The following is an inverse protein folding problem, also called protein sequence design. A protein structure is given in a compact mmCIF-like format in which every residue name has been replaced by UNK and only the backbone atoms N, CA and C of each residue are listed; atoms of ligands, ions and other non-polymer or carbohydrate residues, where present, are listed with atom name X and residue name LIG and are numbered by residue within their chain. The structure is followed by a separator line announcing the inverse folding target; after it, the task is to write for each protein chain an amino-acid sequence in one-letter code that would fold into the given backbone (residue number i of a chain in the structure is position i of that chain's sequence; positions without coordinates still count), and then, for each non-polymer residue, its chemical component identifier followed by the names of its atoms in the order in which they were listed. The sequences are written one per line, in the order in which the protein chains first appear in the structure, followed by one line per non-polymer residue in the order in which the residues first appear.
data_IF_546349438564
#
_entry.id   IF_546349438564
#
_cell.length_a   1.000
_cell.length_b   1.000
_cell.length_c   1.000
_cell.angle_alpha   90.00
_cell.angle_beta   90.00
_cell.angle_gamma   90.00
#
_symmetry.space_group_name_H-M   'P 1'
#
loop_
_entity.id
_entity.type
_entity.pdbx_description
1 polymer ?
#
# COMPACT_ATOMS: atom_id res chain seq x y z
N UNK A 1 -48.79 67.58 -49.43
CA UNK A 1 -49.35 65.83 -49.44
C UNK A 1 -48.71 64.65 -49.80
N UNK A 2 -47.50 64.05 -48.47
CA UNK A 2 -47.61 63.04 -48.48
C UNK A 2 -47.64 62.41 -48.30
N UNK A 3 -46.21 61.64 -48.98
CA UNK A 3 -46.17 60.11 -49.21
C UNK A 3 -44.86 59.84 -48.30
N UNK A 4 -45.12 58.80 -47.50
CA UNK A 4 -44.51 58.27 -45.93
C UNK A 4 -42.86 57.48 -47.01
N UNK A 5 -41.29 57.72 -46.08
CA UNK A 5 -40.47 57.18 -46.01
C UNK A 5 -40.28 55.92 -44.85
N UNK A 6 -41.04 54.52 -45.54
CA UNK A 6 -40.50 53.80 -44.53
C UNK A 6 -39.46 53.04 -44.36
N UNK A 7 -38.78 53.80 -43.33
CA UNK A 7 -37.12 52.61 -43.16
C UNK A 7 -37.94 51.43 -42.30
N UNK A 8 -37.46 50.63 -43.05
CA UNK A 8 -37.57 48.79 -42.59
C UNK A 8 -36.48 48.82 -41.68
N UNK A 9 -36.77 49.21 -40.37
CA UNK A 9 -36.12 48.64 -39.06
C UNK A 9 -36.00 47.42 -38.90
N UNK A 10 -35.13 46.15 -39.20
CA UNK A 10 -34.77 45.08 -39.06
C UNK A 10 -34.87 44.82 -37.92
N UNK A 11 -35.23 43.35 -37.36
CA UNK A 11 -34.93 43.07 -35.95
C UNK A 11 -33.79 43.20 -35.31
N UNK A 12 -33.80 43.99 -34.39
CA UNK A 12 -31.94 44.25 -33.93
C UNK A 12 -32.32 42.97 -32.55
N UNK A 13 -31.50 41.94 -33.51
CA UNK A 13 -31.27 40.89 -32.66
C UNK A 13 -30.36 40.96 -31.23
N UNK A 14 -31.05 40.60 -29.71
CA UNK A 14 -30.72 40.38 -28.78
C UNK A 14 -29.56 39.83 -28.92
N UNK A 15 -28.27 40.53 -28.83
CA UNK A 15 -27.27 39.56 -29.16
C UNK A 15 -26.75 39.02 -26.96
N UNK A 16 -27.77 38.59 -26.17
CA UNK A 16 -27.38 38.65 -25.19
C UNK A 16 -27.58 36.92 -24.49
N UNK A 17 -28.44 35.70 -25.05
CA UNK A 17 -28.44 34.59 -24.54
C UNK A 17 -27.29 33.40 -24.59
N UNK A 18 -26.48 33.85 -26.28
CA UNK A 18 -25.45 33.01 -26.81
C UNK A 18 -24.27 32.94 -25.33
N UNK A 19 -23.65 33.60 -25.21
CA UNK A 19 -22.48 34.04 -24.14
C UNK A 19 -22.65 33.39 -23.39
N UNK A 20 -23.86 33.46 -22.41
CA UNK A 20 -24.19 33.05 -20.73
C UNK A 20 -24.27 31.33 -20.95
N UNK A 21 -25.12 30.72 -22.39
CA UNK A 21 -24.95 29.62 -22.35
C UNK A 21 -24.21 29.30 -22.97
N UNK A 22 -22.79 29.63 -23.59
CA UNK A 22 -21.22 29.03 -23.71
C UNK A 22 -20.68 29.24 -22.69
N UNK A 23 -20.22 29.94 -22.00
CA UNK A 23 -19.74 30.00 -20.29
C UNK A 23 -20.20 29.26 -19.44
N UNK A 24 -21.67 28.59 -19.62
CA UNK A 24 -22.27 27.59 -18.51
C UNK A 24 -21.77 25.82 -19.28
N UNK A 25 -21.48 26.25 -20.60
CA UNK A 25 -21.14 25.13 -21.11
C UNK A 25 -19.68 24.54 -20.81
N UNK A 26 -19.39 25.71 -20.65
CA UNK A 26 -17.80 25.60 -20.90
C UNK A 26 -17.03 25.18 -19.28
N UNK A 27 -18.14 25.68 -18.29
CA UNK A 27 -17.92 25.82 -16.67
C UNK A 27 -17.93 24.25 -16.34
N UNK A 28 -19.48 23.84 -17.36
CA UNK A 28 -19.85 22.39 -17.19
C UNK A 28 -19.09 21.67 -17.18
N UNK A 29 -18.50 21.64 -18.57
CA UNK A 29 -17.55 20.27 -18.88
C UNK A 29 -16.05 20.28 -18.12
N UNK A 30 -15.61 21.67 -17.99
CA UNK A 30 -14.30 21.65 -17.20
C UNK A 30 -14.81 21.53 -15.77
N UNK A 31 -15.52 21.60 -15.06
CA UNK A 31 -15.86 20.93 -13.72
C UNK A 31 -16.16 19.30 -13.71
N UNK A 32 -16.97 18.60 -14.73
CA UNK A 32 -16.48 17.19 -15.20
C UNK A 32 -15.39 16.34 -15.36
N UNK A 33 -14.36 17.09 -16.32
CA UNK A 33 -13.38 17.35 -16.51
C UNK A 33 -12.23 17.02 -14.97
N UNK A 34 -12.43 17.40 -14.43
CA UNK A 34 -11.41 17.87 -13.02
C UNK A 34 -12.07 16.56 -11.95
N UNK A 35 -13.12 16.70 -12.25
CA UNK A 35 -13.99 15.13 -11.26
C UNK A 35 -13.48 13.93 -12.10
N UNK A 36 -13.45 13.55 -12.99
CA UNK A 36 -13.05 12.72 -13.62
C UNK A 36 -11.33 12.33 -13.44
N UNK A 37 -10.43 13.76 -13.37
CA UNK A 37 -9.60 13.49 -13.07
C UNK A 37 -8.68 13.19 -11.87
N UNK A 38 -9.73 13.96 -10.73
CA UNK A 38 -9.69 13.37 -9.61
C UNK A 38 -9.98 11.72 -8.97
N UNK A 39 -11.10 11.52 -9.73
CA UNK A 39 -11.17 10.51 -9.44
C UNK A 39 -10.62 9.15 -9.78
N UNK A 40 -10.26 9.42 -11.11
CA UNK A 40 -8.90 8.15 -11.76
C UNK A 40 -7.61 8.56 -10.94
N UNK A 41 -6.98 9.68 -10.21
CA UNK A 41 -5.89 9.96 -9.16
C UNK A 41 -6.40 9.27 -8.03
N UNK A 42 -7.32 9.34 -7.29
CA UNK A 42 -8.08 8.34 -6.06
C UNK A 42 -8.14 7.38 -6.46
N UNK A 43 -8.01 6.42 -7.70
CA UNK A 43 -8.14 5.63 -7.97
C UNK A 43 -6.52 4.77 -8.02
N UNK A 44 -6.02 5.63 -8.50
CA UNK A 44 -4.50 5.22 -8.69
C UNK A 44 -3.58 4.91 -7.39
N UNK A 45 -3.55 5.98 -6.86
CA UNK A 45 -3.58 6.22 -5.57
C UNK A 45 -4.08 4.92 -4.84
N UNK A 46 -5.27 4.51 -4.68
CA UNK A 46 -5.89 3.39 -3.94
C UNK A 46 -4.84 1.66 -4.51
N UNK A 47 -4.46 2.05 -5.40
CA UNK A 47 -3.65 0.83 -6.39
C UNK A 47 -2.84 0.61 -6.00
N UNK A 48 -1.89 1.93 -5.82
CA UNK A 48 -0.52 2.29 -5.41
C UNK A 48 -0.58 1.63 -3.65
N UNK A 49 -1.59 2.14 -2.80
CA UNK A 49 -1.10 1.97 -1.28
C UNK A 49 -1.75 0.47 -1.48
N UNK A 50 -2.47 -0.29 -1.90
CA UNK A 50 -2.62 -1.57 -1.90
C UNK A 50 -1.29 -2.27 -2.36
N UNK A 51 -0.57 -2.17 -3.62
CA UNK A 51 0.91 -2.31 -3.81
C UNK A 51 1.51 -2.09 -2.61
N UNK A 52 1.87 -1.13 -1.84
CA UNK A 52 2.68 -0.87 -1.30
C UNK A 52 2.11 -2.05 0.55
N UNK A 53 1.16 -2.03 0.65
CA UNK A 53 0.50 -2.99 1.64
C UNK A 53 1.17 -4.38 1.60
N UNK A 54 0.89 -5.09 0.51
CA UNK A 54 0.88 -6.10 0.09
C UNK A 54 2.71 -6.63 -0.14
N UNK A 55 3.25 -5.92 -0.71
CA UNK A 55 4.74 -5.56 -0.69
C UNK A 55 5.27 -5.40 0.98
N UNK A 56 4.78 -4.59 1.94
CA UNK A 56 4.89 -4.86 3.11
C UNK A 56 4.57 -6.33 3.94
N UNK A 57 3.54 -6.87 3.94
CA UNK A 57 3.14 -7.78 4.10
C UNK A 57 3.78 -9.46 3.72
N UNK A 58 4.32 -9.10 2.28
CA UNK A 58 5.25 -10.00 1.53
C UNK A 58 6.65 -10.32 2.22
N UNK A 59 7.19 -8.93 3.14
CA UNK A 59 8.26 -9.10 3.79
C UNK A 59 8.27 -9.57 4.75
N UNK A 60 7.02 -9.61 5.41
CA UNK A 60 7.19 -9.31 6.57
C UNK A 60 6.82 -11.31 6.36
N UNK A 61 6.33 -11.95 5.95
CA UNK A 61 5.68 -13.29 5.37
C UNK A 61 7.50 -14.10 5.26
N UNK A 62 8.14 -13.54 4.86
CA UNK A 62 9.30 -13.50 4.55
C UNK A 62 10.48 -13.96 5.16
N UNK A 63 10.13 -12.77 5.86
CA UNK A 63 10.82 -13.10 7.97
C UNK A 63 10.20 -13.87 9.05
N UNK A 64 8.92 -14.40 8.81
CA UNK A 64 8.41 -15.22 9.19
C UNK A 64 8.42 -16.56 9.03
N UNK A 65 8.96 -17.18 7.58
CA UNK A 65 8.75 -18.11 7.09
C UNK A 65 10.49 -18.38 7.30
N UNK A 66 11.47 -17.56 7.29
CA UNK A 66 12.76 -17.65 7.37
C UNK A 66 13.14 -18.30 8.77
N UNK A 67 12.30 -17.60 10.16
CA UNK A 67 12.26 -17.88 11.18
C UNK A 67 11.73 -18.96 11.49
N UNK A 68 10.90 -19.42 10.97
CA UNK A 68 10.30 -20.99 11.00
C UNK A 68 11.57 -22.23 10.45
N UNK A 69 12.09 -21.65 9.53
CA UNK A 69 12.59 -23.02 8.75
C UNK A 69 13.84 -22.91 9.76
N UNK A 70 14.98 -21.76 10.66
CA UNK A 70 15.67 -21.79 11.01
C UNK A 70 15.58 -22.31 12.89
N UNK A 71 14.12 -22.18 13.12
CA UNK A 71 13.48 -23.32 14.15
C UNK A 71 13.23 -24.70 14.02
N UNK A 72 13.37 -25.24 13.04
CA UNK A 72 12.88 -26.13 12.50
C UNK A 72 14.45 -26.78 12.08
N UNK A 73 14.97 -26.38 11.87
CA UNK A 73 16.54 -26.84 11.80
C UNK A 73 17.44 -27.26 12.81
N UNK A 74 16.89 -26.10 14.01
CA UNK A 74 17.68 -26.26 15.48
C UNK A 74 16.83 -27.31 15.81
N UNK A 75 15.76 -27.69 15.87
CA UNK A 75 15.31 -28.59 16.50
C UNK A 75 15.35 -29.96 15.40
N UNK A 76 16.41 -30.08 14.62
CA UNK A 76 16.63 -31.08 13.47
C UNK A 76 18.22 -31.34 14.17
N UNK A 77 18.72 -30.38 14.03
CA UNK A 77 20.58 -30.35 14.72
C UNK A 77 20.25 -31.30 16.36
N UNK A 78 19.08 -30.27 17.12
CA UNK A 78 19.14 -31.36 18.33
C UNK A 78 18.91 -32.89 18.35
N UNK A 79 17.91 -33.05 17.71
CA UNK A 79 17.59 -34.60 16.79
C UNK A 79 18.40 -35.48 16.59
N UNK A 80 19.77 -35.04 16.80
CA UNK A 80 21.14 -35.55 16.39
C UNK A 80 20.95 -35.35 14.44
N UNK A 81 20.03 -35.13 13.77
CA UNK A 81 20.22 -34.80 12.02
C UNK A 81 21.44 -34.55 11.77
N UNK A 82 22.14 -34.45 10.83
CA UNK A 82 23.15 -33.61 10.32
C UNK A 82 22.59 -33.24 9.34
N UNK A 83 21.72 -31.55 9.92
CA UNK A 83 21.25 -30.60 9.02
C UNK A 83 21.77 -29.31 8.21
N UNK A 84 22.96 -29.17 8.70
CA UNK A 84 23.67 -27.92 8.59
C UNK A 84 23.59 -27.38 7.13
N UNK A 85 23.90 -28.75 6.32
CA UNK A 85 24.28 -28.79 4.86
C UNK A 85 22.94 -27.69 4.32
N UNK A 86 21.93 -27.53 4.41
CA UNK A 86 20.96 -26.78 4.33
C UNK A 86 21.30 -25.09 4.59
N UNK A 87 22.40 -24.94 5.00
CA UNK A 87 23.02 -23.46 5.49
C UNK A 87 24.09 -23.19 4.61
N UNK A 88 23.97 -22.41 3.30
CA UNK A 88 24.95 -22.47 2.02
C UNK A 88 26.09 -21.39 2.13
N UNK A 89 25.70 -20.49 3.10
CA UNK A 89 26.32 -19.34 2.88
C UNK A 89 26.34 -18.34 4.63
N UNK A 90 27.63 -17.63 4.62
CA UNK A 90 27.98 -16.97 5.94
C UNK A 90 26.47 -16.49 6.52
N UNK A 91 25.67 -15.51 5.57
CA UNK A 91 24.47 -14.56 6.26
C UNK A 91 23.27 -15.85 6.95
N UNK A 92 23.43 -17.19 5.85
CA UNK A 92 22.93 -18.18 6.43
C UNK A 92 23.41 -18.66 7.97
N UNK A 93 24.15 -19.27 8.66
CA UNK A 93 25.01 -19.25 9.41
C UNK A 93 25.10 -18.24 10.63
N UNK A 94 24.85 -17.11 9.86
CA UNK A 94 25.20 -15.86 11.15
C UNK A 94 23.36 -15.89 11.41
N UNK A 95 22.83 -16.09 11.08
CA UNK A 95 21.01 -15.94 10.66
C UNK A 95 20.66 -17.18 12.04
N UNK A 96 21.31 -18.33 11.59
CA UNK A 96 20.87 -19.47 12.31
C UNK A 96 21.63 -19.44 13.76
N UNK A 97 22.81 -18.54 13.93
CA UNK A 97 23.25 -18.37 14.94
C UNK A 97 22.26 -17.67 15.80
N UNK A 98 21.65 -16.14 15.94
CA UNK A 98 20.88 -15.59 16.28
C UNK A 98 19.50 -16.45 16.59
N UNK A 99 19.44 -17.14 15.87
CA UNK A 99 18.56 -17.83 16.12
C UNK A 99 18.48 -19.20 17.81
N UNK A 100 20.03 -19.73 17.13
CA UNK A 100 19.87 -20.67 18.53
C UNK A 100 20.51 -19.58 19.95
N UNK A 101 21.16 -18.90 19.83
CA UNK A 101 21.21 -18.01 21.15
C UNK A 101 19.69 -17.17 21.22
N UNK A 102 18.96 -16.82 20.83
CA UNK A 102 17.81 -16.68 21.18
C UNK A 102 16.84 -17.53 21.95
N UNK A 103 16.96 -19.17 21.66
CA UNK A 103 16.59 -20.24 22.21
C UNK A 103 17.05 -20.81 23.34
N UNK A 104 18.55 -20.20 23.30
CA UNK A 104 19.40 -20.92 24.31
C UNK A 104 18.82 -19.86 25.56
N UNK A 105 18.71 -18.30 24.87
CA UNK A 105 18.25 -17.14 26.70
C UNK A 105 17.27 -17.79 26.72
N UNK A 106 16.38 -17.92 25.80
CA UNK A 106 14.70 -18.07 26.09
C UNK A 106 14.80 -19.73 27.62
N UNK A 107 15.19 -20.98 26.72
CA UNK A 107 15.98 -22.01 28.09
C UNK A 107 16.25 -21.51 29.47
N UNK A 108 17.63 -20.57 29.23
CA UNK A 108 18.34 -20.38 29.99
C UNK A 108 16.97 -19.77 31.14
N UNK A 109 16.48 -18.70 30.98
CA UNK A 109 15.69 -17.67 31.51
C UNK A 109 14.28 -18.78 31.95
N UNK A 110 13.79 -19.78 31.57
CA UNK A 110 12.61 -20.86 31.90
C UNK A 110 13.51 -21.46 32.69
N UNK A 111 14.08 -21.60 32.97
CA UNK A 111 15.13 -22.60 33.74
C UNK A 111 15.17 -21.82 35.15
N UNK A 112 15.63 -20.75 34.78
CA UNK A 112 15.50 -19.83 36.53
C UNK A 112 14.59 -19.92 36.75
N UNK A 113 13.18 -19.18 35.93
CA UNK A 113 11.79 -19.42 36.52
C UNK A 113 11.57 -20.73 37.30
N UNK A 114 11.61 -21.60 36.64
CA UNK A 114 11.46 -23.01 37.61
C UNK A 114 11.81 -23.20 39.01
N UNK A 115 13.49 -23.07 38.83
CA UNK A 115 14.14 -22.86 39.75
C UNK A 115 13.61 -22.14 40.95
N UNK A 116 12.83 -20.85 40.94
CA UNK A 116 12.38 -20.01 41.69
C UNK A 116 10.79 -20.46 42.34
N UNK A 117 10.54 -20.81 41.54
CA UNK A 117 8.80 -21.41 41.61
C UNK A 117 8.80 -22.94 42.70
N UNK A 118 10.10 -23.30 42.49
CA UNK A 118 10.18 -24.90 43.59
C UNK A 118 10.68 -23.93 45.01
N UNK A 119 11.09 -23.11 45.45
CA UNK A 119 11.78 -22.24 46.65
C UNK A 119 10.70 -21.57 47.28
N UNK A 120 9.34 -21.66 46.90
CA UNK A 120 8.33 -21.82 47.47
C UNK A 120 7.21 -22.81 48.10
#
# INVERSE_FOLDING_TARGET
MTGRNEKHVGPKRKKGGSKKVANQLIEGNTSSSVIDEMNYVNQHNSILQRIAEAMSQLEKKRKENRENELNLLVMGCIQNKNMLANLRTAEDLNDFAKVVDKKQNEIDTKIVELNRSDVI
#
